data_IF_324494525521
#
_entry.id   IF_324494525521
#
_cell.length_a   1.000
_cell.length_b   1.000
_cell.length_c   1.000
_cell.angle_alpha   90.00
_cell.angle_beta   90.00
_cell.angle_gamma   90.00
#
_symmetry.space_group_name_H-M   'P 1'
#
loop_
_entity.id
_entity.type
_entity.pdbx_description
1 polymer ?
#
# COMPACT_ATOMS: atom_id res chain seq x y z
N UNK A 1 -2.92 -55.91 -60.09
CA UNK A 1 -2.28 -55.52 -59.62
C UNK A 1 -2.39 -53.67 -60.02
N UNK A 2 -2.25 -52.65 -58.66
CA UNK A 2 -2.32 -52.71 -57.14
C UNK A 2 -2.74 -51.37 -57.24
N UNK A 3 -4.30 -51.13 -56.19
CA UNK A 3 -4.64 -49.97 -55.77
C UNK A 3 -3.67 -48.66 -55.74
N UNK A 4 -4.34 -47.74 -56.67
CA UNK A 4 -4.66 -46.25 -55.59
C UNK A 4 -6.07 -45.77 -55.25
N UNK A 5 -6.12 -45.96 -53.63
CA UNK A 5 -7.61 -45.27 -53.43
C UNK A 5 -7.14 -44.05 -52.95
N UNK A 6 -7.75 -42.63 -52.89
CA UNK A 6 -7.82 -41.83 -52.80
C UNK A 6 -8.44 -41.39 -51.68
N UNK A 7 -8.01 -40.87 -50.70
CA UNK A 7 -8.74 -40.83 -49.27
C UNK A 7 -9.08 -38.64 -49.20
N UNK A 8 -10.29 -38.82 -48.95
CA UNK A 8 -10.53 -37.24 -49.48
C UNK A 8 -9.79 -36.18 -48.17
N UNK A 9 -9.25 -35.03 -48.94
CA UNK A 9 -9.01 -33.87 -47.97
C UNK A 9 -10.03 -33.47 -47.12
N UNK A 10 -9.60 -33.62 -45.85
CA UNK A 10 -10.96 -33.23 -44.99
C UNK A 10 -10.45 -33.17 -43.37
N UNK A 11 -8.67 -33.24 -43.13
CA UNK A 11 -8.29 -33.48 -41.61
C UNK A 11 -7.38 -32.43 -41.63
N UNK A 12 -7.32 -31.38 -41.21
CA UNK A 12 -6.29 -30.31 -40.76
C UNK A 12 -6.80 -29.27 -40.33
N UNK A 13 -6.01 -29.22 -38.29
CA UNK A 13 -5.88 -28.31 -37.64
C UNK A 13 -7.28 -27.37 -37.58
N UNK A 14 -7.87 -27.82 -36.51
CA UNK A 14 -8.76 -27.07 -34.89
C UNK A 14 -7.60 -27.47 -33.82
N UNK A 15 -6.78 -27.24 -34.14
CA UNK A 15 -5.96 -27.12 -32.72
C UNK A 15 -4.43 -25.85 -32.39
N UNK A 16 -5.09 -24.74 -31.82
CA UNK A 16 -4.18 -23.85 -31.85
C UNK A 16 -5.13 -22.77 -30.53
N UNK A 17 -6.34 -22.99 -30.13
CA UNK A 17 -7.19 -22.00 -29.02
C UNK A 17 -7.25 -22.54 -27.39
N UNK A 18 -6.35 -23.31 -27.10
CA UNK A 18 -6.33 -23.35 -25.59
C UNK A 18 -5.90 -23.54 -24.46
N UNK A 19 -4.30 -22.44 -24.88
CA UNK A 19 -3.19 -22.50 -24.10
C UNK A 19 -3.77 -21.19 -23.06
N UNK A 20 -4.57 -20.13 -22.84
CA UNK A 20 -4.41 -19.20 -22.26
C UNK A 20 -5.44 -18.96 -21.25
N UNK A 21 -6.56 -20.31 -21.38
CA UNK A 21 -7.32 -20.22 -20.35
C UNK A 21 -6.70 -21.76 -19.11
N UNK A 22 -5.53 -22.26 -19.71
CA UNK A 22 -4.88 -23.31 -19.01
C UNK A 22 -4.13 -22.49 -17.24
N UNK A 23 -3.24 -21.71 -18.03
CA UNK A 23 -2.22 -20.51 -17.04
C UNK A 23 -3.38 -19.76 -16.45
N UNK A 24 -4.55 -19.11 -16.71
CA UNK A 24 -4.85 -18.34 -15.76
C UNK A 24 -5.97 -19.11 -14.39
N UNK A 25 -6.07 -20.43 -15.03
CA UNK A 25 -6.79 -20.95 -14.09
C UNK A 25 -5.94 -22.10 -13.00
N UNK A 26 -4.99 -22.60 -13.46
CA UNK A 26 -3.45 -22.63 -12.35
C UNK A 26 -2.85 -21.53 -11.30
N UNK A 27 -2.96 -20.58 -11.74
CA UNK A 27 -2.55 -19.51 -11.43
C UNK A 27 -3.98 -18.88 -9.78
N UNK A 28 -4.94 -18.57 -10.58
CA UNK A 28 -6.01 -19.00 -9.78
C UNK A 28 -5.94 -19.84 -8.69
N UNK A 29 -5.93 -21.17 -8.93
CA UNK A 29 -5.94 -22.71 -7.92
C UNK A 29 -4.81 -21.99 -6.79
N UNK A 30 -3.95 -21.87 -7.18
CA UNK A 30 -2.25 -21.81 -6.73
C UNK A 30 -2.49 -20.64 -5.36
N UNK A 31 -3.43 -19.73 -5.59
CA UNK A 31 -3.65 -18.22 -4.85
C UNK A 31 -5.00 -18.99 -3.79
N UNK A 32 -6.01 -19.37 -4.06
CA UNK A 32 -6.59 -20.05 -3.66
C UNK A 32 -5.89 -21.13 -2.58
N UNK A 33 -5.15 -22.05 -2.83
CA UNK A 33 -4.58 -23.27 -1.71
C UNK A 33 -3.69 -22.03 -1.06
N UNK A 34 -2.91 -21.18 -1.10
CA UNK A 34 -2.48 -20.00 -0.65
C UNK A 34 -3.61 -19.51 0.32
N UNK A 35 -4.48 -18.94 0.41
CA UNK A 35 -5.74 -18.52 1.10
C UNK A 35 -6.28 -19.09 2.16
N UNK A 36 -6.45 -20.77 1.42
CA UNK A 36 -6.80 -22.08 2.17
C UNK A 36 -5.89 -22.94 3.11
N UNK A 37 -4.59 -22.57 2.73
CA UNK A 37 -3.73 -23.85 3.04
C UNK A 37 -2.85 -23.95 3.42
N UNK A 38 -1.79 -22.89 2.61
CA UNK A 38 -0.69 -22.68 2.79
C UNK A 38 -0.24 -21.84 3.86
N UNK A 39 -1.07 -20.30 4.22
CA UNK A 39 -0.95 -19.36 4.82
C UNK A 39 -1.42 -19.39 5.68
N UNK A 40 -0.51 -19.68 7.26
CA UNK A 40 -0.81 -19.87 8.55
C UNK A 40 -0.88 -18.68 9.64
N UNK A 41 -1.70 -18.18 9.95
CA UNK A 41 -3.44 -18.97 9.64
C UNK A 41 -3.89 -18.58 8.63
N UNK A 42 -4.55 -19.75 8.07
CA UNK A 42 -5.12 -19.80 6.71
C UNK A 42 -6.04 -18.12 6.61
N UNK A 43 -6.47 -17.60 5.35
CA UNK A 43 -6.47 -16.41 5.42
C UNK A 43 -8.03 -16.41 5.75
N UNK A 44 -8.99 -17.79 5.11
CA UNK A 44 -10.23 -18.04 5.23
C UNK A 44 -10.64 -18.41 6.50
N UNK A 45 -9.98 -18.38 7.33
CA UNK A 45 -9.97 -18.31 9.04
C UNK A 45 -10.68 -16.72 9.61
N UNK A 46 -10.42 -15.87 8.86
CA UNK A 46 -10.45 -14.47 9.71
C UNK A 46 -11.41 -13.68 8.05
N UNK A 47 -11.42 -13.93 6.90
CA UNK A 47 -11.60 -13.38 6.13
C UNK A 47 -12.97 -14.08 5.38
N UNK A 48 -14.07 -13.27 5.03
CA UNK A 48 -14.81 -13.81 4.10
C UNK A 48 -14.60 -13.62 2.55
N UNK A 49 -14.41 -14.39 1.96
CA UNK A 49 -14.65 -14.59 0.79
C UNK A 49 -15.72 -15.79 -0.08
N UNK A 50 -16.36 -15.35 -0.89
CA UNK A 50 -17.62 -16.34 -1.49
C UNK A 50 -16.76 -17.55 -2.32
N UNK A 51 -15.76 -17.04 -2.93
CA UNK A 51 -14.64 -18.50 -3.94
C UNK A 51 -14.86 -19.04 -3.24
N UNK A 52 -14.34 -19.11 -2.24
CA UNK A 52 -14.02 -19.96 -1.07
C UNK A 52 -14.94 -20.33 0.64
N UNK A 53 -16.08 -19.87 -0.12
CA UNK A 53 -16.82 -20.00 0.73
C UNK A 53 -16.83 -19.65 2.36
N UNK A 54 -15.80 -19.26 2.67
CA UNK A 54 -15.53 -18.58 3.62
C UNK A 54 -16.74 -17.27 4.10
N UNK A 55 -17.32 -17.21 5.32
CA UNK A 55 -17.94 -16.50 6.17
C UNK A 55 -17.44 -16.00 6.97
N UNK A 56 -15.88 -16.00 7.44
CA UNK A 56 -15.19 -15.66 8.38
C UNK A 56 -15.77 -13.75 8.64
N UNK A 57 -15.69 -13.49 10.07
CA UNK A 57 -16.09 -12.11 10.64
C UNK A 57 -14.94 -11.38 11.38
N UNK A 58 -13.75 -11.96 11.55
CA UNK A 58 -12.72 -11.17 12.31
C UNK A 58 -11.98 -10.66 11.53
N UNK A 59 -11.86 -10.53 10.09
CA UNK A 59 -11.52 -9.45 9.14
C UNK A 59 -12.36 -9.02 8.42
N UNK A 60 -12.52 -8.02 7.80
CA UNK A 60 -13.21 -7.66 6.50
C UNK A 60 -13.62 -8.97 5.69
N UNK A 61 -14.86 -8.30 5.18
CA UNK A 61 -15.35 -8.80 3.98
C UNK A 61 -14.33 -9.01 2.78
N UNK A 62 -13.84 -9.91 1.99
CA UNK A 62 -13.09 -9.43 0.66
C UNK A 62 -13.70 -9.48 -0.77
N UNK A 63 -15.27 -9.64 -0.63
CA UNK A 63 -15.82 -9.54 -1.66
C UNK A 63 -16.69 -8.10 -1.35
N UNK A 64 -16.67 -7.66 -0.41
CA UNK A 64 -16.91 -6.66 0.01
C UNK A 64 -16.16 -4.88 -0.29
N UNK A 65 -14.87 -5.46 0.30
CA UNK A 65 -14.21 -4.58 0.25
C UNK A 65 -13.51 -4.54 -1.15
N UNK A 66 -13.00 -5.27 -2.11
CA UNK A 66 -12.57 -5.66 -3.13
C UNK A 66 -11.04 -4.74 -3.61
N UNK A 67 -10.48 -5.59 -3.03
CA UNK A 67 -9.26 -5.00 -2.48
C UNK A 67 -8.02 -5.34 -3.97
N UNK A 68 -7.69 -3.72 -4.21
CA UNK A 68 -6.27 -4.43 -5.68
C UNK A 68 -5.36 -4.87 -4.86
N UNK A 69 -4.76 -5.62 -6.00
CA UNK A 69 -3.52 -6.44 -6.07
C UNK A 69 -2.77 -5.66 -4.85
N UNK A 70 -2.41 -4.65 -4.92
CA UNK A 70 -1.22 -3.66 -4.38
C UNK A 70 -2.24 -3.44 -2.88
N UNK A 71 -3.22 -3.10 -2.48
CA UNK A 71 -4.06 -3.41 -1.22
C UNK A 71 -3.98 -4.89 -0.45
N UNK A 72 -3.81 -5.75 -1.04
CA UNK A 72 -3.64 -6.93 -0.46
C UNK A 72 -2.50 -7.71 -0.07
N UNK A 73 -1.73 -7.20 -1.24
CA UNK A 73 0.11 -7.78 -1.36
C UNK A 73 0.55 -6.62 -0.07
N UNK A 74 0.15 -5.28 0.27
CA UNK A 74 0.81 -5.01 1.28
C UNK A 74 0.06 -5.13 2.65
N UNK A 75 -1.47 -5.35 2.57
CA UNK A 75 -1.65 -6.19 4.11
C UNK A 75 -0.98 -7.65 4.66
N UNK A 76 -1.14 -8.62 3.38
CA UNK A 76 -0.70 -9.66 3.51
C UNK A 76 1.46 -9.55 4.21
N UNK A 77 1.77 -8.69 3.43
CA UNK A 77 3.08 -8.20 3.91
C UNK A 77 3.54 -7.62 5.05
N UNK A 78 2.99 -6.73 5.64
CA UNK A 78 2.83 -6.16 6.27
C UNK A 78 2.39 -6.79 7.66
N UNK A 79 1.08 -6.97 7.59
CA UNK A 79 -0.18 -7.07 8.98
C UNK A 79 -0.72 -5.98 8.98
N UNK A 80 -2.54 -5.70 9.24
CA UNK A 80 -2.77 -4.89 9.58
C UNK A 80 -3.75 -5.14 11.10
N UNK A 81 -3.97 -4.39 11.91
CA UNK A 81 -4.58 -4.75 13.13
C UNK A 81 -4.50 -6.26 13.75
N UNK A 82 -5.18 -6.86 13.94
CA UNK A 82 -5.28 -8.14 14.28
C UNK A 82 -4.84 -9.36 12.93
N UNK A 83 -4.54 -9.01 11.97
CA UNK A 83 -4.08 -9.56 10.66
C UNK A 83 -2.62 -9.51 10.68
N UNK A 84 -1.65 -10.85 11.08
CA UNK A 84 -0.65 -10.92 11.32
C UNK A 84 0.04 -10.17 9.97
N UNK A 85 1.34 -10.11 10.06
CA UNK A 85 1.97 -10.27 8.76
C UNK A 85 2.90 -11.69 8.41
N UNK A 86 2.87 -11.72 6.92
CA UNK A 86 2.83 -12.97 6.38
C UNK A 86 4.44 -12.96 5.72
N UNK A 87 5.71 -12.16 5.31
CA UNK A 87 6.38 -11.94 4.66
C UNK A 87 7.33 -12.34 5.54
N UNK A 88 7.30 -13.41 7.24
CA UNK A 88 7.92 -14.48 7.71
C UNK A 88 8.08 -15.71 7.40
N UNK A 89 6.68 -15.29 6.84
CA UNK A 89 6.12 -17.40 6.68
C UNK A 89 5.85 -17.71 5.21
N UNK A 90 5.53 -16.56 3.99
CA UNK A 90 5.19 -17.15 2.80
C UNK A 90 6.75 -15.78 1.89
N UNK A 91 6.63 -16.71 0.73
CA UNK A 91 7.77 -16.35 -0.37
C UNK A 91 6.96 -15.01 -1.09
N UNK A 92 7.58 -13.76 -1.60
CA UNK A 92 7.52 -12.72 -2.26
C UNK A 92 6.53 -13.48 -3.21
N UNK A 93 6.61 -14.11 -4.11
CA UNK A 93 5.96 -14.79 -5.31
C UNK A 93 4.77 -15.26 -4.56
N UNK A 94 4.86 -16.09 -3.56
CA UNK A 94 3.26 -16.75 -2.28
C UNK A 94 2.60 -15.41 -2.52
N UNK A 95 2.97 -14.60 -1.57
CA UNK A 95 2.36 -13.47 -1.23
C UNK A 95 1.93 -12.63 -3.09
N UNK A 96 1.92 -12.41 -3.68
CA UNK A 96 1.89 -12.04 -5.45
C UNK A 96 0.94 -12.88 -5.90
N UNK A 97 1.12 -14.06 -5.56
CA UNK A 97 0.17 -15.11 -5.99
C UNK A 97 -1.42 -14.69 -5.12
N UNK A 98 -1.49 -14.80 -3.91
CA UNK A 98 -2.87 -14.49 -3.42
C UNK A 98 -3.10 -13.39 -3.37
N UNK A 99 -2.26 -12.49 -3.52
CA UNK A 99 -2.60 -11.05 -4.02
C UNK A 99 -3.91 -11.07 -5.36
N UNK A 100 -2.90 -11.41 -6.10
CA UNK A 100 -3.80 -11.46 -7.51
C UNK A 100 -5.04 -12.12 -7.48
N UNK A 101 -4.97 -13.22 -6.68
CA UNK A 101 -6.00 -14.06 -6.41
C UNK A 101 -7.44 -13.41 -5.82
N UNK A 102 -6.90 -12.96 -4.67
CA UNK A 102 -8.17 -12.16 -4.08
C UNK A 102 -8.17 -11.55 -4.98
N UNK A 103 -7.79 -10.08 -5.42
CA UNK A 103 -8.36 -9.34 -6.53
C UNK A 103 -9.25 -9.57 -7.53
N UNK A 104 -8.68 -10.50 -8.40
CA UNK A 104 -9.40 -11.13 -9.37
C UNK A 104 -11.04 -11.87 -9.04
N UNK A 105 -10.75 -12.49 -8.07
CA UNK A 105 -11.89 -13.07 -7.23
C UNK A 105 -13.05 -12.22 -6.81
N UNK A 106 -12.44 -11.22 -6.10
CA UNK A 106 -13.57 -9.63 -5.56
C UNK A 106 -13.75 -9.17 -6.83
N UNK A 107 -13.44 -9.08 -7.78
CA UNK A 107 -13.08 -7.65 -8.39
C UNK A 107 -12.44 -6.29 -8.81
N UNK A 108 -11.48 -6.37 -7.88
CA UNK A 108 -10.72 -5.23 -7.36
C UNK A 108 -9.62 -5.09 -8.73
N UNK A 109 -10.07 -4.99 -9.77
CA UNK A 109 -9.10 -4.05 -10.80
C UNK A 109 -8.23 -3.28 -10.61
N UNK A 110 -7.43 -3.13 -9.70
CA UNK A 110 -5.98 -2.19 -10.52
C UNK A 110 -5.17 -2.70 -11.72
N UNK A 111 -4.53 -2.09 -12.36
CA UNK A 111 -3.92 -2.48 -13.66
C UNK A 111 -3.28 -3.46 -13.84
N UNK A 112 -3.43 -4.62 -13.39
CA UNK A 112 -1.87 -5.78 -14.19
C UNK A 112 -1.54 -5.50 -15.06
N UNK A 113 -0.06 -5.09 -15.31
CA UNK A 113 0.82 -5.09 -16.50
C UNK A 113 1.69 -6.30 -15.92
N UNK A 114 1.67 -7.61 -16.52
CA UNK A 114 3.22 -8.53 -16.47
C UNK A 114 4.07 -7.61 -16.42
N UNK A 115 5.28 -8.19 -15.97
CA UNK A 115 6.38 -8.50 -16.62
C UNK A 115 6.95 -10.11 -15.44
N UNK A 116 7.29 -11.18 -16.23
CA UNK A 116 7.96 -12.44 -15.62
C UNK A 116 9.24 -12.19 -15.83
N UNK A 117 10.04 -12.48 -14.42
CA UNK A 117 11.20 -12.62 -14.16
C UNK A 117 12.59 -12.99 -14.75
N UNK A 118 13.49 -12.22 -14.39
CA UNK A 118 14.82 -12.95 -14.32
C UNK A 118 15.68 -12.70 -12.73
N UNK A 119 15.40 -13.83 -12.03
CA UNK A 119 16.48 -14.37 -11.08
C UNK A 119 17.67 -14.20 -11.51
N UNK A 120 18.82 -14.28 -10.91
CA UNK A 120 19.38 -14.88 -9.93
C UNK A 120 20.63 -14.43 -9.45
N UNK A 121 20.83 -14.83 -7.84
CA UNK A 121 21.90 -14.38 -6.94
C UNK A 121 23.41 -14.67 -6.87
N UNK A 122 24.19 -13.09 -6.61
CA UNK A 122 24.85 -13.75 -5.13
C UNK A 122 25.93 -12.87 -4.88
N UNK A 123 25.95 -12.29 -3.63
CA UNK A 123 26.72 -12.53 -2.57
C UNK A 123 28.04 -11.01 -2.70
N UNK A 124 27.92 -10.16 -1.24
CA UNK A 124 29.17 -10.01 -0.38
C UNK A 124 29.95 -8.58 -1.07
N UNK A 125 29.56 -7.48 -0.13
CA UNK A 125 30.50 -6.97 1.03
C UNK A 125 31.27 -5.45 0.21
N UNK A 126 30.35 -4.36 0.74
CA UNK A 126 31.64 -3.27 1.71
C UNK A 126 31.18 -1.82 0.71
N UNK A 127 30.93 -1.00 1.43
CA UNK A 127 31.43 0.68 1.90
C UNK A 127 30.75 1.26 0.33
N UNK A 128 30.10 2.50 0.70
CA UNK A 128 29.94 3.81 0.77
C UNK A 128 29.57 4.64 -0.54
N UNK A 129 28.76 5.67 -0.52
CA UNK A 129 28.58 6.89 -0.62
C UNK A 129 28.16 7.51 -1.97
N UNK A 130 27.88 8.31 -2.30
CA UNK A 130 27.02 9.39 -3.41
C UNK A 130 27.15 8.56 -4.85
N UNK A 131 26.13 9.20 -6.07
CA UNK A 131 25.37 10.56 -6.22
C UNK A 131 23.75 10.10 -6.49
N UNK A 132 22.99 10.82 -6.33
CA UNK A 132 21.65 11.29 -6.45
C UNK A 132 21.47 10.65 -7.95
N UNK A 133 20.05 10.43 -8.40
CA UNK A 133 19.01 11.46 -8.94
C UNK A 133 17.96 11.95 -8.12
N UNK A 134 17.59 12.88 -7.38
CA UNK A 134 16.55 13.95 -7.18
C UNK A 134 15.71 13.22 -8.58
N UNK A 135 14.71 13.56 -8.07
CA UNK A 135 12.83 12.98 -8.80
C UNK A 135 12.52 12.34 -9.06
N UNK A 136 12.89 11.28 -8.40
CA UNK A 136 11.69 9.39 -8.43
C UNK A 136 10.38 10.67 -8.40
N UNK A 137 10.04 10.42 -9.37
CA UNK A 137 8.51 10.16 -9.72
C UNK A 137 7.67 9.59 -8.72
N UNK A 138 6.55 10.41 -7.96
CA UNK A 138 5.80 9.95 -7.03
C UNK A 138 4.79 8.96 -7.23
N UNK A 139 5.86 7.89 -7.05
CA UNK A 139 4.88 6.65 -7.52
C UNK A 139 4.38 6.08 -6.68
N UNK A 140 2.99 6.70 -6.82
CA UNK A 140 1.89 6.18 -6.18
C UNK A 140 1.49 6.96 -4.74
N UNK A 141 0.90 8.07 -4.35
CA UNK A 141 0.51 8.31 -2.91
C UNK A 141 0.32 6.82 -1.96
N UNK A 142 1.03 6.63 -1.17
CA UNK A 142 0.53 5.28 -0.31
C UNK A 142 0.26 5.95 1.40
N UNK A 143 -1.11 5.71 1.99
CA UNK A 143 -1.62 5.80 3.34
C UNK A 143 -1.15 5.38 3.85
N UNK A 144 -0.92 3.65 3.81
CA UNK A 144 -0.38 2.83 4.92
C UNK A 144 1.00 3.40 5.13
N UNK A 145 2.19 3.52 3.94
CA UNK A 145 3.29 3.98 4.09
C UNK A 145 3.82 5.07 4.66
N UNK A 146 2.79 6.36 4.92
CA UNK A 146 2.58 7.38 5.29
C UNK A 146 1.95 6.79 7.01
N UNK A 147 1.20 6.11 7.35
CA UNK A 147 1.06 5.45 8.70
C UNK A 147 1.92 5.44 9.31
N UNK A 148 2.84 4.48 8.28
CA UNK A 148 4.27 3.74 9.74
C UNK A 148 5.66 4.97 9.43
N UNK A 149 5.41 5.56 8.32
CA UNK A 149 6.44 7.12 8.61
C UNK A 149 5.29 8.11 9.75
N UNK A 150 4.09 8.28 9.81
CA UNK A 150 3.96 8.85 11.01
C UNK A 150 4.14 8.36 12.31
N UNK A 151 4.86 6.84 12.54
CA UNK A 151 5.22 6.59 13.71
C UNK A 151 6.11 7.40 14.45
N UNK A 152 7.56 8.55 13.52
CA UNK A 152 8.16 9.07 13.50
C UNK A 152 7.51 10.19 14.52
N UNK A 153 6.50 10.69 14.26
CA UNK A 153 5.54 11.70 14.89
C UNK A 153 4.88 11.51 16.22
N UNK A 154 4.48 10.31 16.53
CA UNK A 154 3.22 9.34 17.38
C UNK A 154 3.73 9.71 18.73
N UNK A 155 5.62 10.06 18.99
CA UNK A 155 5.69 10.49 20.54
C UNK A 155 5.14 11.96 20.65
N UNK A 156 4.94 12.51 19.37
CA UNK A 156 4.97 14.49 20.26
C UNK A 156 3.45 14.90 19.39
N UNK A 157 2.78 13.69 18.67
CA UNK A 157 1.29 14.49 18.12
C UNK A 157 0.41 13.05 18.25
N UNK A 158 -1.20 14.11 18.84
CA UNK A 158 -2.35 12.93 18.65
C UNK A 158 -2.78 13.41 17.32
N UNK A 159 -3.65 12.67 16.49
CA UNK A 159 -4.39 12.57 15.50
C UNK A 159 -5.79 11.69 15.39
N UNK A 160 -6.37 11.91 16.50
CA UNK A 160 -7.45 11.63 16.95
C UNK A 160 -8.25 12.96 16.67
N UNK A 161 -9.92 12.63 16.10
CA UNK A 161 -10.75 13.67 16.05
C UNK A 161 -10.90 14.40 17.79
N UNK A 162 -10.49 15.42 18.04
CA UNK A 162 -10.74 15.94 19.48
C UNK A 162 -9.49 15.91 20.02
N UNK A 163 -8.96 15.19 19.46
CA UNK A 163 -7.78 14.49 20.35
C UNK A 163 -6.64 15.84 20.97
N UNK A 164 -5.76 15.18 22.00
CA UNK A 164 -5.27 16.24 23.07
C UNK A 164 -3.79 16.16 21.99
N UNK A 165 -3.56 17.69 23.17
CA UNK A 165 -2.19 18.49 22.42
C UNK A 165 -1.01 17.68 23.93
N UNK A 166 -0.39 17.41 23.00
CA UNK A 166 1.04 17.06 23.68
C UNK A 166 2.29 18.07 23.68
N UNK A 167 3.75 17.04 23.29
CA UNK A 167 4.31 18.08 23.04
C UNK A 167 4.69 19.01 21.66
N UNK A 168 4.01 18.84 20.56
CA UNK A 168 2.92 19.17 19.43
C UNK A 168 1.57 19.07 19.37
N UNK A 169 1.05 20.13 18.83
CA UNK A 169 -0.50 20.26 18.72
C UNK A 169 -1.26 18.95 18.10
N UNK A 170 -2.39 18.51 18.25
CA UNK A 170 -2.99 17.58 17.57
C UNK A 170 -3.01 17.80 16.42
N UNK A 171 -2.99 17.33 15.11
CA UNK A 171 -3.15 16.85 14.15
C UNK A 171 -4.05 16.66 12.76
N UNK A 172 -4.83 16.10 13.52
CA UNK A 172 -6.31 15.43 13.14
C UNK A 172 -6.95 17.04 12.01
N UNK A 173 -7.26 16.92 10.56
CA UNK A 173 -7.43 17.96 9.97
C UNK A 173 -6.52 18.72 9.84
N UNK A 174 -5.28 18.84 10.06
CA UNK A 174 -3.80 19.66 9.81
C UNK A 174 -4.23 19.89 8.06
N UNK A 175 -3.86 19.09 7.23
CA UNK A 175 -4.33 19.55 5.75
C UNK A 175 -5.25 20.46 5.34
N UNK A 176 -4.63 21.52 5.04
CA UNK A 176 -5.43 22.45 4.44
C UNK A 176 -5.74 23.80 5.53
N UNK A 177 -5.61 23.64 7.23
CA UNK A 177 -5.87 24.01 8.29
C UNK A 177 -5.34 25.16 8.30
N UNK A 178 -5.67 26.51 8.86
CA UNK A 178 -4.42 27.32 9.03
C UNK A 178 -3.40 27.30 10.15
N UNK A 179 -2.48 27.64 9.72
CA UNK A 179 -1.11 27.84 10.43
C UNK A 179 -1.07 28.20 12.19
N UNK A 180 -0.94 27.19 12.98
CA UNK A 180 -0.65 27.58 14.29
C UNK A 180 -2.00 28.36 14.92
N UNK A 181 -2.82 26.86 14.51
CA UNK A 181 -4.62 27.00 14.82
C UNK A 181 -4.70 26.07 15.93
N UNK A 182 -4.05 25.60 16.24
CA UNK A 182 -5.05 23.76 17.22
C UNK A 182 -5.13 24.90 18.45
N UNK A 183 -6.46 24.89 18.92
CA UNK A 183 -6.80 25.52 20.35
C UNK A 183 -6.43 24.90 21.59
N UNK A 184 -5.63 25.56 22.41
CA UNK A 184 -4.84 25.62 23.59
C UNK A 184 -3.30 25.60 23.49
N UNK A 185 -2.81 25.26 22.61
CA UNK A 185 -1.57 25.08 22.02
C UNK A 185 -0.89 25.98 21.54
N UNK A 186 0.96 26.02 22.49
CA UNK A 186 1.58 27.04 22.89
C UNK A 186 2.33 27.18 22.11
N UNK A 187 2.14 27.74 20.54
CA UNK A 187 2.74 28.10 19.28
C UNK A 187 3.90 29.10 19.98
N UNK A 188 5.33 28.59 18.79
CA UNK A 188 6.39 29.20 18.91
C UNK A 188 5.92 30.48 18.10
N UNK A 189 6.60 31.78 18.14
CA UNK A 189 6.41 33.10 17.98
C UNK A 189 6.33 33.34 16.20
N UNK A 190 7.73 32.45 15.90
CA UNK A 190 7.80 32.46 14.44
C UNK A 190 6.70 31.33 13.52
N UNK A 191 6.54 30.20 14.14
CA UNK A 191 5.23 29.93 13.57
C UNK A 191 3.97 30.44 12.96
N UNK A 192 3.96 31.35 14.08
CA UNK A 192 2.50 32.17 14.28
C UNK A 192 2.28 33.29 13.31
N UNK A 193 4.04 34.04 13.25
CA UNK A 193 4.39 35.12 12.16
C UNK A 193 4.15 34.44 11.00
N UNK A 194 4.59 33.05 10.66
CA UNK A 194 4.35 32.33 9.55
C UNK A 194 3.03 32.75 8.53
N UNK A 195 2.17 31.98 9.27
CA UNK A 195 0.56 32.30 9.31
C UNK A 195 -0.17 31.30 7.93
N UNK A 196 -0.98 31.57 7.32
CA UNK A 196 -1.23 31.15 5.80
C UNK A 196 -1.89 29.73 6.35
N UNK A 197 -2.43 28.65 5.40
CA UNK A 197 -2.87 27.56 5.50
C UNK A 197 -1.67 26.60 5.35
N UNK A 198 -1.96 25.60 5.72
CA UNK A 198 -0.97 24.10 5.18
C UNK A 198 -1.33 23.34 4.32
N UNK A 199 -0.98 24.33 3.09
CA UNK A 199 -0.95 23.23 2.01
C UNK A 199 -0.33 22.08 1.71
N UNK A 200 -0.56 20.70 0.95
CA UNK A 200 0.70 19.97 0.91
C UNK A 200 2.27 20.44 0.64
N UNK A 201 2.09 21.24 -0.29
CA UNK A 201 3.35 21.81 -0.84
C UNK A 201 4.15 22.53 0.68
N UNK A 202 3.47 22.80 1.20
CA UNK A 202 3.85 23.53 2.36
C UNK A 202 3.83 22.80 3.78
N UNK A 203 3.18 22.13 3.89
CA UNK A 203 3.97 20.70 5.10
C UNK A 203 4.75 19.58 4.19
N UNK A 204 5.23 19.44 3.26
CA UNK A 204 5.83 18.95 2.84
C UNK A 204 7.40 19.85 3.14
N UNK A 205 7.56 20.84 2.46
CA UNK A 205 8.79 21.78 2.81
C UNK A 205 8.85 21.28 4.61
N UNK A 206 7.95 21.05 5.16
CA UNK A 206 7.93 22.03 6.64
C UNK A 206 8.19 20.26 7.46
N UNK A 207 7.66 19.38 6.63
CA UNK A 207 8.18 18.11 7.13
C UNK A 207 9.71 17.67 6.79
N UNK A 208 10.31 17.56 5.28
CA UNK A 208 11.46 17.93 5.58
C UNK A 208 12.43 18.49 5.96
N UNK A 209 12.37 19.51 6.75
CA UNK A 209 13.49 20.12 7.40
C UNK A 209 12.48 21.49 8.39
N UNK A 210 11.76 21.37 9.33
CA UNK A 210 11.45 22.33 10.15
C UNK A 210 12.14 24.01 10.57
N UNK A 211 13.17 23.33 10.98
CA UNK A 211 14.01 24.51 11.23
C UNK A 211 14.14 25.18 9.96
N UNK A 212 14.31 24.59 9.17
CA UNK A 212 14.57 25.44 7.88
C UNK A 212 13.58 26.31 7.36
N UNK A 213 12.39 25.41 7.13
CA UNK A 213 11.35 26.31 6.38
C UNK A 213 11.00 27.16 7.40
N UNK A 214 10.47 27.16 8.40
CA UNK A 214 10.30 27.99 9.63
C UNK A 214 11.44 28.26 10.63
N UNK A 215 12.22 29.25 10.78
CA UNK A 215 13.42 29.43 11.73
C UNK A 215 12.77 30.08 12.74
N UNK A 216 13.35 29.25 14.04
CA UNK A 216 12.89 29.72 15.39
C UNK A 216 11.57 28.64 15.39
N UNK A 217 10.97 27.90 14.69
CA UNK A 217 10.29 26.44 15.40
C UNK A 217 10.51 26.14 16.57
N UNK A 218 9.39 25.67 17.53
CA UNK A 218 9.74 24.95 18.29
C UNK A 218 10.01 23.54 18.02
N UNK A 219 9.72 22.84 16.59
CA UNK A 219 9.37 21.57 16.19
C UNK A 219 11.02 21.17 15.88
N UNK A 220 11.78 20.21 17.11
CA UNK A 220 12.88 20.22 16.86
C UNK A 220 13.46 18.53 15.66
N UNK A 221 11.93 18.43 15.01
CA UNK A 221 12.10 17.17 14.39
C UNK A 221 13.45 17.21 13.46
N UNK A 222 14.19 16.18 13.14
CA UNK A 222 15.44 16.21 12.06
C UNK A 222 14.78 16.62 10.62
N UNK A 223 13.89 15.61 10.37
CA UNK A 223 12.81 15.89 8.90
C UNK A 223 13.11 14.58 8.35
N UNK A 224 11.79 14.52 7.22
CA UNK A 224 11.90 13.32 6.50
C UNK A 224 12.90 13.94 5.18
N UNK A 225 13.55 13.03 4.76
CA UNK A 225 14.53 12.99 3.55
C UNK A 225 13.86 12.80 2.13
N UNK A 226 12.94 11.86 2.11
CA UNK A 226 12.35 11.40 1.11
C UNK A 226 11.53 12.15 0.84
N UNK A 227 11.29 12.16 -0.64
CA UNK A 227 10.12 13.24 -1.30
C UNK A 227 8.69 12.00 -1.01
N UNK A 228 8.35 11.04 -0.98
CA UNK A 228 7.70 9.94 -0.84
C UNK A 228 7.37 9.87 0.65
N UNK A 229 8.02 9.88 1.43
CA UNK A 229 7.66 9.39 2.78
C UNK A 229 6.96 10.83 3.38
N UNK A 230 7.09 12.18 2.75
CA UNK A 230 6.43 13.06 2.70
C UNK A 230 5.61 13.41 2.57
N UNK A 231 4.93 13.10 1.24
CA UNK A 231 3.74 13.14 0.06
C UNK A 231 2.44 11.61 1.18
N UNK A 232 3.43 10.86 1.33
CA UNK A 232 2.65 9.43 1.74
C UNK A 232 2.41 9.59 3.20
N UNK A 233 2.86 10.53 3.89
CA UNK A 233 2.03 11.37 5.77
C UNK A 233 1.02 12.27 5.19
N UNK A 234 1.64 13.27 4.60
CA UNK A 234 0.42 13.81 4.06
C UNK A 234 -0.96 13.29 3.48
N UNK A 235 -0.51 12.58 2.80
CA UNK A 235 -2.03 12.07 2.31
C UNK A 235 -2.32 11.08 3.74
N UNK A 236 -2.00 10.27 4.99
CA UNK A 236 -2.14 9.71 5.65
C UNK A 236 -3.20 10.35 6.11
N UNK A 237 -2.48 11.90 6.59
CA UNK A 237 -3.21 12.97 7.46
C UNK A 237 -4.20 13.51 6.84
N UNK A 238 -4.37 13.82 5.40
CA UNK A 238 -5.92 13.96 4.82
C UNK A 238 -6.80 12.82 4.92
N UNK A 239 -6.42 11.77 4.88
CA UNK A 239 -7.43 10.44 4.98
C UNK A 239 -8.20 10.63 6.61
N UNK A 240 -7.53 11.05 7.37
CA UNK A 240 -8.57 10.69 8.80
C UNK A 240 -9.04 11.99 8.97
N UNK A 241 -9.47 12.72 7.93
CA UNK A 241 -10.65 13.33 7.73
C UNK A 241 -11.82 13.25 6.77
N UNK A 242 -11.58 11.94 6.05
CA UNK A 242 -12.35 11.89 4.84
C UNK A 242 -13.66 10.92 5.11
N UNK A 243 -13.58 10.86 6.50
CA UNK A 243 -14.49 9.54 6.75
C UNK A 243 -15.52 10.40 7.67
N UNK A 244 -15.23 12.18 7.37
CA UNK A 244 -16.43 13.09 8.40
C UNK A 244 -16.64 14.22 7.09
N UNK A 245 -16.05 13.91 5.71
CA UNK A 245 -16.36 14.78 4.78
C UNK A 245 -17.81 13.83 3.90
N UNK A 246 -18.87 13.48 4.47
CA UNK A 246 -19.70 12.23 3.58
C UNK A 246 -21.34 12.51 4.60
N UNK A 247 -21.24 13.69 5.54
CA UNK A 247 -22.74 14.46 6.11
C UNK A 247 -23.01 15.78 5.75
#
# INVERSE_FOLDING_TARGET
MTNLSTPPLGAVMFVALMSSTASAQSDLDAGRTIFTETAKPACALCHALKDVRSEAEIGPSLDEFKPTVEQVRAAVTSGIGVMPAFSETLTKEEIETVSKYVAQVTGGLGTATESETADESAEAASAQESEKPDNEVLTQINTVAGEKTFRKCKACHTVDEGGANRVGPNLYGIVGAPVAAADGFRYSDALIEYGGDWTPDRLAAFLASPRKAVPGTKMSFAGLRKAQDQADVIAYLDSLTDTAKTN
#
